data_IF_589581532098
#
_entry.id   IF_589581532098
#
_cell.length_a   1.000
_cell.length_b   1.000
_cell.length_c   1.000
_cell.angle_alpha   90.00
_cell.angle_beta   90.00
_cell.angle_gamma   90.00
#
_symmetry.space_group_name_H-M   'P 1'
#
loop_
_entity.id
_entity.type
_entity.pdbx_description
1 polymer ?
#
# COMPACT_ATOMS: atom_id res chain seq x y z
N UNK A 1 6.93 8.44 16.24
CA UNK A 1 6.25 9.00 16.58
C UNK A 1 4.97 7.90 15.94
N UNK A 2 3.64 8.47 16.53
CA UNK A 2 2.46 7.51 16.05
C UNK A 2 1.27 8.31 16.05
N UNK A 3 0.12 7.92 15.29
CA UNK A 3 -1.13 8.52 14.68
C UNK A 3 -2.31 7.81 14.65
N UNK A 4 -3.27 7.89 15.28
CA UNK A 4 -4.67 7.48 15.74
C UNK A 4 -5.63 7.67 14.78
N UNK A 5 -6.15 6.99 14.27
CA UNK A 5 -7.82 7.03 13.11
C UNK A 5 -8.08 6.04 13.94
N UNK A 6 -9.80 6.79 14.19
CA UNK A 6 -10.67 6.16 14.66
C UNK A 6 -11.91 6.37 13.53
N UNK A 7 -12.14 5.26 13.37
CA UNK A 7 -13.96 5.79 12.38
C UNK A 7 -15.10 4.51 12.48
N UNK A 8 -16.52 5.14 12.10
CA UNK A 8 -17.42 4.28 12.40
C UNK A 8 -18.29 4.25 10.57
N UNK A 9 -18.43 3.14 10.13
CA UNK A 9 -19.01 2.73 9.20
C UNK A 9 -20.67 3.35 9.10
N UNK A 10 -21.33 3.16 10.42
CA UNK A 10 -22.45 4.28 10.26
C UNK A 10 -22.22 5.75 10.48
N UNK A 11 -21.29 6.13 10.67
CA UNK A 11 -21.10 7.67 11.23
C UNK A 11 -20.54 7.95 9.92
N UNK A 12 -19.79 7.37 8.69
CA UNK A 12 -19.28 7.29 7.34
C UNK A 12 -20.85 7.16 6.20
N UNK A 13 -21.81 6.45 6.46
CA UNK A 13 -22.76 6.25 5.96
C UNK A 13 -23.99 7.30 5.81
N UNK A 14 -24.03 7.74 7.53
CA UNK A 14 -24.75 9.13 7.67
C UNK A 14 -24.32 10.49 7.03
N UNK A 15 -22.89 10.38 6.66
CA UNK A 15 -21.86 11.43 6.15
C UNK A 15 -22.56 11.45 4.37
N UNK A 16 -23.18 10.35 4.10
CA UNK A 16 -23.41 10.44 2.18
C UNK A 16 -21.76 9.17 2.15
N UNK A 17 -21.26 8.32 2.63
CA UNK A 17 -20.59 7.31 2.06
C UNK A 17 -18.96 8.42 1.73
N UNK A 18 -18.99 9.57 2.91
CA UNK A 18 -17.60 10.43 2.54
C UNK A 18 -16.88 9.93 3.86
N UNK A 19 -15.95 10.47 4.30
CA UNK A 19 -14.92 10.80 5.48
C UNK A 19 -14.79 12.45 5.26
N UNK A 20 -15.17 12.70 6.85
CA UNK A 20 -15.31 14.06 6.74
C UNK A 20 -13.80 14.62 6.85
N UNK A 21 -13.10 15.84 6.17
CA UNK A 21 -12.29 16.09 6.23
C UNK A 21 -12.29 17.88 7.00
N UNK A 22 -11.60 18.33 8.01
CA UNK A 22 -10.12 17.36 8.64
C UNK A 22 -10.45 16.36 8.79
N UNK A 23 -9.69 15.23 8.64
CA UNK A 23 -9.93 13.77 9.31
C UNK A 23 -9.05 14.22 10.78
N UNK A 24 -9.71 13.70 11.78
CA UNK A 24 -9.54 13.27 13.54
C UNK A 24 -8.36 13.00 13.64
N UNK A 25 -7.35 13.14 13.17
CA UNK A 25 -5.32 12.39 13.71
C UNK A 25 -5.43 12.54 14.82
N UNK A 26 -5.13 11.41 15.68
CA UNK A 26 -4.61 11.71 17.10
C UNK A 26 -3.00 11.67 17.33
N UNK A 27 -2.23 12.20 17.28
CA UNK A 27 -0.90 12.31 17.89
C UNK A 27 -0.84 11.67 19.50
N UNK A 28 -0.48 10.64 18.99
CA UNK A 28 -0.11 10.05 20.15
C UNK A 28 1.54 9.43 20.45
N UNK A 29 1.39 9.64 22.05
CA UNK A 29 2.76 9.25 21.92
C UNK A 29 3.28 7.86 22.11
N UNK A 30 4.18 7.41 22.69
CA UNK A 30 3.93 5.69 23.12
C UNK A 30 3.25 4.71 23.80
N UNK A 31 2.73 5.35 25.16
CA UNK A 31 1.62 4.74 26.01
C UNK A 31 -0.07 4.62 25.48
N UNK A 32 0.29 6.38 25.03
CA UNK A 32 -1.26 6.67 24.37
C UNK A 32 -1.65 5.60 23.13
N UNK A 33 -0.18 5.53 22.59
CA UNK A 33 -0.64 4.40 21.17
C UNK A 33 -0.96 2.82 21.75
N UNK A 34 0.11 2.92 22.67
CA UNK A 34 -0.05 1.26 23.36
C UNK A 34 -1.73 1.20 24.15
N UNK A 35 -2.02 1.91 24.48
CA UNK A 35 -3.80 2.14 25.09
C UNK A 35 -4.49 2.24 23.53
N UNK A 36 -4.84 2.75 22.84
CA UNK A 36 -5.30 2.90 21.25
C UNK A 36 -5.35 1.57 20.83
N UNK A 37 -4.35 0.66 21.48
CA UNK A 37 -4.19 -0.46 20.72
C UNK A 37 -5.04 -1.53 21.19
N UNK A 38 -5.12 -1.38 22.71
CA UNK A 38 -5.49 -2.41 24.00
C UNK A 38 -7.16 -1.92 24.03
N UNK A 39 -7.61 -0.58 24.13
CA UNK A 39 -8.62 -0.11 24.58
C UNK A 39 -9.81 -0.85 22.99
N UNK A 40 -10.84 -1.14 24.08
CA UNK A 40 -11.73 -2.15 23.35
C UNK A 40 -12.81 -0.88 21.95
N UNK A 41 -13.61 -1.02 20.91
CA UNK A 41 -14.22 -0.04 20.40
C UNK A 41 -14.77 0.63 20.82
N UNK A 42 -15.37 1.87 20.81
CA UNK A 42 -16.36 2.52 21.47
C UNK A 42 -17.92 1.63 20.60
N UNK A 43 -18.57 1.51 21.91
CA UNK A 43 -20.12 1.52 20.72
C UNK A 43 -20.90 2.54 21.56
N UNK A 44 -21.59 3.31 21.00
CA UNK A 44 -22.68 3.83 21.48
C UNK A 44 -23.62 4.47 20.16
N UNK A 45 -24.82 4.16 20.19
CA UNK A 45 -25.78 4.42 18.73
C UNK A 45 -25.89 6.00 19.13
N UNK A 46 -25.77 6.94 20.46
CA UNK A 46 -25.99 8.05 20.66
C UNK A 46 -25.31 8.59 19.72
N UNK A 47 -23.81 8.63 19.60
CA UNK A 47 -22.73 9.22 18.71
C UNK A 47 -22.46 8.36 17.53
N UNK A 48 -23.37 7.42 16.96
CA UNK A 48 -23.79 6.40 15.43
C UNK A 48 -22.41 5.81 15.81
N UNK A 49 -21.94 5.14 16.54
CA UNK A 49 -20.49 4.33 16.85
C UNK A 49 -21.30 2.57 17.53
N UNK A 50 -22.48 2.58 16.94
CA UNK A 50 -22.54 1.22 17.22
C UNK A 50 -22.58 0.45 16.02
N UNK A 51 -21.99 0.81 14.67
CA UNK A 51 -21.99 -0.52 13.69
C UNK A 51 -20.28 -0.82 13.50
N UNK A 52 -19.50 -1.12 12.67
CA UNK A 52 -17.98 -1.70 12.66
C UNK A 52 -17.68 -0.26 12.75
N UNK A 53 -16.29 -0.90 13.35
CA UNK A 53 -15.05 0.22 13.81
C UNK A 53 -14.00 -0.24 13.16
N UNK A 54 -13.54 1.19 12.68
CA UNK A 54 -12.06 0.88 11.66
C UNK A 54 -11.46 1.38 12.52
N UNK A 55 -9.84 1.07 13.03
CA UNK A 55 -8.93 1.96 13.62
C UNK A 55 -7.83 1.70 12.77
N UNK A 56 -7.14 2.53 12.12
CA UNK A 56 -5.78 2.85 11.70
C UNK A 56 -4.71 3.70 12.92
N UNK A 57 -3.68 2.85 12.80
CA UNK A 57 -2.56 3.41 13.51
C UNK A 57 -1.14 3.67 12.78
N UNK A 58 -0.90 4.94 12.12
CA UNK A 58 0.53 4.99 11.58
C UNK A 58 1.39 5.10 12.51
N UNK A 59 2.59 4.34 12.42
CA UNK A 59 3.84 4.14 13.04
C UNK A 59 5.10 4.91 12.18
N UNK A 60 5.09 6.02 12.46
CA UNK A 60 6.78 6.63 11.59
C UNK A 60 7.84 6.22 11.95
N UNK A 61 8.37 5.36 11.57
CA UNK A 61 9.62 4.77 10.96
C UNK A 61 10.66 5.94 10.99
N UNK A 62 12.22 5.66 11.53
CA UNK A 62 13.21 6.13 11.21
C UNK A 62 13.92 5.79 9.90
N UNK A 63 14.08 6.63 8.56
CA UNK A 63 14.73 6.25 7.52
C UNK A 63 15.21 5.17 7.21
N UNK A 64 16.46 4.76 8.10
CA UNK A 64 17.25 3.46 7.86
C UNK A 64 16.91 2.16 8.98
N UNK A 65 15.46 2.53 10.04
CA UNK A 65 15.69 1.15 10.53
C UNK A 65 14.53 0.28 9.95
N UNK A 66 15.38 -1.41 9.69
CA UNK A 66 14.63 -2.42 9.69
C UNK A 66 13.46 -2.47 10.83
N UNK A 67 12.45 -2.80 10.48
CA UNK A 67 11.29 -2.94 11.39
C UNK A 67 11.81 -4.10 12.30
N UNK A 68 12.19 -3.65 13.13
CA UNK A 68 12.11 -4.88 14.66
C UNK A 68 11.10 -4.91 15.53
N UNK A 69 10.71 -5.49 15.64
CA UNK A 69 9.28 -6.22 16.23
C UNK A 69 9.43 -5.63 17.69
N UNK A 70 10.75 -5.54 18.44
CA UNK A 70 11.25 -5.15 19.53
C UNK A 70 10.45 -3.60 19.81
N UNK A 71 9.88 -2.92 19.10
CA UNK A 71 9.43 -1.60 19.30
C UNK A 71 7.98 -1.93 20.40
N UNK A 72 7.31 -1.06 21.58
CA UNK A 72 7.00 -1.85 22.18
C UNK A 72 5.29 -1.86 22.03
N UNK A 73 5.09 -1.03 21.23
CA UNK A 73 3.58 -0.73 20.73
C UNK A 73 3.74 -2.21 19.76
N UNK A 74 4.22 -2.23 18.45
CA UNK A 74 4.28 -3.54 17.53
C UNK A 74 4.05 -4.86 18.54
N UNK A 75 5.21 -4.79 19.71
CA UNK A 75 4.36 -5.80 20.20
C UNK A 75 2.92 -5.83 21.04
N UNK A 76 2.61 -4.83 21.50
CA UNK A 76 1.22 -4.95 21.72
C UNK A 76 0.25 -4.96 20.90
N UNK A 77 0.66 -4.75 19.51
CA UNK A 77 0.15 -5.23 18.49
C UNK A 77 -0.29 -6.58 18.16
N UNK A 78 0.79 -7.00 18.25
CA UNK A 78 1.14 -8.57 18.24
C UNK A 78 0.06 -9.44 19.38
N UNK A 79 0.35 -8.60 20.35
CA UNK A 79 -0.46 -9.00 21.51
C UNK A 79 -1.83 -9.15 21.22
N UNK A 80 -2.53 -8.03 20.97
CA UNK A 80 -3.91 -7.89 20.48
C UNK A 80 -4.04 -8.56 18.87
N UNK A 81 -3.20 -8.96 18.28
CA UNK A 81 -3.52 -9.33 16.94
C UNK A 81 -4.40 -8.79 16.35
N UNK A 82 -3.84 -7.29 16.34
CA UNK A 82 -3.54 -6.38 15.34
C UNK A 82 -2.69 -6.77 13.74
N UNK A 83 -1.61 -7.28 14.30
CA UNK A 83 -0.40 -8.15 13.66
C UNK A 83 -0.44 -9.72 14.44
N UNK A 84 -1.05 -10.00 12.76
CA UNK A 84 -1.05 -11.94 12.94
C UNK A 84 0.93 -12.15 12.88
N UNK A 85 0.79 -13.39 14.19
CA UNK A 85 1.84 -13.41 14.59
C UNK A 85 2.75 -14.03 12.69
N UNK A 86 2.30 -14.88 11.62
CA UNK A 86 2.29 -15.44 10.44
C UNK A 86 3.28 -14.33 9.89
N UNK A 87 2.99 -12.97 9.71
CA UNK A 87 3.53 -11.60 9.06
C UNK A 87 4.99 -11.20 9.95
N UNK A 88 5.59 -11.56 11.00
CA UNK A 88 6.44 -11.11 12.25
C UNK A 88 7.48 -11.28 11.22
N UNK A 89 7.78 -12.72 10.41
CA UNK A 89 8.70 -13.31 9.48
C UNK A 89 9.07 -11.70 8.13
N UNK A 90 7.15 -11.31 7.89
CA UNK A 90 7.72 -10.59 6.54
C UNK A 90 8.20 -9.46 6.84
N UNK A 91 7.82 -8.81 7.83
CA UNK A 91 8.13 -7.71 8.41
C UNK A 91 9.64 -7.22 8.56
N UNK A 92 10.62 -8.20 9.54
CA UNK A 92 11.59 -8.30 9.88
C UNK A 92 12.75 -8.72 8.33
N UNK A 93 12.32 -9.33 6.93
CA UNK A 93 12.97 -9.20 6.16
C UNK A 93 13.02 -8.36 5.32
N UNK A 94 12.54 -7.12 5.85
CA UNK A 94 12.54 -6.19 4.38
C UNK A 94 12.39 -5.76 2.96
N UNK A 95 11.65 -7.18 2.60
CA UNK A 95 11.66 -7.52 1.49
C UNK A 95 10.37 -6.97 1.02
N UNK A 96 10.01 -6.45 -0.63
CA UNK A 96 8.60 -6.25 -0.82
C UNK A 96 8.13 -7.51 -0.75
N UNK A 97 6.52 -7.45 -0.54
CA UNK A 97 5.55 -8.54 -0.70
C UNK A 97 4.10 -8.26 -0.48
N UNK A 98 3.15 -8.96 -0.85
CA UNK A 98 2.08 -8.82 -0.39
C UNK A 98 1.43 -10.64 0.50
N UNK A 99 0.74 -11.07 1.15
CA UNK A 99 0.19 -11.70 1.61
C UNK A 99 -1.08 -11.88 2.43
N UNK A 100 -1.98 -12.62 1.98
CA UNK A 100 -3.55 -12.92 2.48
C UNK A 100 -3.22 -14.07 3.21
N UNK A 101 -3.76 -14.07 5.04
CA UNK A 101 -3.97 -14.57 6.02
C UNK A 101 -5.60 -15.05 6.13
N UNK A 102 -6.04 -16.54 5.38
CA UNK A 102 -7.04 -16.28 5.63
C UNK A 102 -7.38 -17.71 7.02
N UNK A 103 -8.23 -17.62 7.92
CA UNK A 103 -8.26 -18.81 8.83
C UNK A 103 -9.81 -18.28 9.31
N UNK A 104 -10.40 -19.30 10.10
CA UNK A 104 -11.72 -19.43 10.56
C UNK A 104 -12.50 -17.89 11.34
N UNK A 105 -11.31 -17.36 12.10
CA UNK A 105 -11.28 -16.30 12.70
C UNK A 105 -10.75 -14.86 12.52
N UNK A 106 -9.52 -15.36 11.42
CA UNK A 106 -9.45 -14.56 11.11
C UNK A 106 -9.02 -13.85 9.64
N UNK A 107 -8.88 -12.73 9.72
CA UNK A 107 -8.64 -12.22 7.62
C UNK A 107 -7.62 -11.61 7.56
N UNK A 108 -6.40 -11.45 7.53
CA UNK A 108 -5.54 -10.60 7.60
C UNK A 108 -5.01 -10.07 5.86
N UNK A 109 -4.93 -8.57 5.72
CA UNK A 109 -3.74 -8.78 4.44
C UNK A 109 -2.72 -7.86 4.67
N UNK A 110 -1.65 -8.14 4.29
CA UNK A 110 0.09 -7.85 4.26
C UNK A 110 0.40 -7.36 3.05
N UNK A 111 0.86 -6.02 3.19
CA UNK A 111 1.92 -5.14 1.65
C UNK A 111 2.85 -4.53 2.52
N UNK A 112 3.36 -5.06 1.72
CA UNK A 112 5.22 -4.52 1.68
C UNK A 112 5.70 -3.72 0.53
N UNK A 113 5.56 -1.99 0.14
CA UNK A 113 6.07 -1.92 -0.88
C UNK A 113 7.31 -1.87 -1.30
N UNK A 114 8.14 -2.48 -2.34
CA UNK A 114 9.26 -2.15 -2.16
C UNK A 114 9.85 -0.97 -1.61
N UNK A 115 11.19 -0.37 -0.99
CA UNK A 115 11.71 0.99 -0.47
C UNK A 115 12.03 1.54 -2.07
N UNK A 116 11.42 2.99 -1.86
CA UNK A 116 12.01 3.90 -2.62
C UNK A 116 12.92 4.96 -2.08
N UNK A 117 12.97 5.92 -2.64
CA UNK A 117 13.62 7.23 -1.61
C UNK A 117 12.53 7.58 -0.91
N UNK A 118 11.57 7.61 -0.96
CA UNK A 118 10.14 7.93 -0.23
C UNK A 118 10.28 6.83 1.08
N UNK A 119 11.35 5.92 1.57
CA UNK A 119 10.92 5.16 2.66
C UNK A 119 10.19 3.50 2.50
N UNK A 120 10.22 3.03 3.53
CA UNK A 120 9.57 1.85 3.77
C UNK A 120 7.89 2.41 4.00
N UNK A 121 7.23 1.71 3.31
CA UNK A 121 5.79 1.39 3.60
C UNK A 121 5.17 0.26 3.28
N UNK A 122 4.42 -0.37 5.02
CA UNK A 122 4.10 -1.90 4.96
C UNK A 122 3.29 -1.28 5.86
N UNK A 123 1.91 -2.34 5.03
CA UNK A 123 0.04 -1.99 6.07
C UNK A 123 -0.03 -3.52 6.26
N UNK A 124 -0.46 -3.55 7.21
CA UNK A 124 -1.08 -4.64 7.68
C UNK A 124 -2.55 -4.30 8.52
N UNK A 125 -3.33 -4.81 8.27
CA UNK A 125 -5.08 -4.87 7.97
C UNK A 125 -5.57 -6.42 8.41
N UNK A 126 -5.91 -6.20 9.42
CA UNK A 126 -6.72 -7.30 10.06
C UNK A 126 -8.16 -7.13 10.63
N UNK A 127 -8.84 -8.07 10.41
CA UNK A 127 -10.03 -8.00 10.83
C UNK A 127 -9.93 -8.58 11.83
N UNK A 128 -10.24 -7.75 13.54
CA UNK A 128 -10.39 -8.81 14.68
C UNK A 128 -11.93 -9.46 14.96
N UNK A 129 -11.82 -10.58 16.05
CA UNK A 129 -12.41 -11.34 16.16
C UNK A 129 -13.45 -10.28 16.85
N UNK A 130 -15.01 -10.96 16.60
CA UNK A 130 -15.59 -9.51 17.28
C UNK A 130 -15.98 -10.54 18.57
N UNK A 131 -15.72 -9.35 19.66
CA UNK A 131 -16.12 -9.91 21.15
C UNK A 131 -17.19 -9.67 21.66
N UNK A 132 -18.41 -10.44 20.88
CA UNK A 132 -19.85 -10.53 21.54
C UNK A 132 -20.33 -12.31 21.69
N UNK A 133 -21.55 -13.16 22.95
CA UNK A 133 -21.31 -13.90 22.54
C UNK A 133 -23.06 -13.72 22.68
N UNK A 134 -23.87 -12.38 22.70
CA UNK A 134 -25.15 -12.18 22.98
C UNK A 134 -25.65 -11.98 21.22
N UNK A 135 -26.48 -13.29 20.90
CA UNK A 135 -27.01 -13.73 19.93
C UNK A 135 -28.46 -12.61 19.27
N UNK A 136 -28.70 -11.33 19.45
CA UNK A 136 -29.59 -10.41 19.23
C UNK A 136 -29.23 -9.44 18.61
N UNK A 137 -27.61 -9.43 18.12
CA UNK A 137 -27.46 -8.07 17.67
C UNK A 137 -26.71 -8.67 16.06
N UNK A 138 -26.93 -8.54 15.14
CA UNK A 138 -25.62 -8.67 13.81
C UNK A 138 -24.28 -8.90 14.47
N UNK A 139 -23.32 -9.67 13.37
CA UNK A 139 -22.22 -9.53 13.80
C UNK A 139 -21.15 -8.32 13.77
N UNK A 140 -20.95 -7.77 14.81
CA UNK A 140 -20.31 -6.55 14.13
C UNK A 140 -18.50 -6.76 14.37
N UNK A 141 -17.81 -6.26 13.03
CA UNK A 141 -16.35 -6.48 12.50
C UNK A 141 -16.15 -5.35 13.01
N UNK A 142 -14.65 -5.08 13.47
CA UNK A 142 -13.66 -4.73 13.93
C UNK A 142 -12.28 -4.88 12.91
N UNK A 143 -12.02 -3.94 12.62
CA UNK A 143 -10.99 -3.67 11.43
C UNK A 143 -9.73 -3.10 12.13
N UNK A 144 -8.64 -3.87 12.29
CA UNK A 144 -7.28 -2.79 12.82
C UNK A 144 -6.48 -2.62 11.07
N UNK A 145 -5.67 -1.75 11.40
CA UNK A 145 -4.70 -1.77 9.98
C UNK A 145 -3.90 -1.03 11.23
N UNK A 146 -2.37 -1.05 10.67
CA UNK A 146 -1.28 -0.73 10.84
C UNK A 146 -0.26 -0.35 9.96
N UNK A 147 0.09 0.73 9.55
CA UNK A 147 0.59 1.71 8.33
C UNK A 147 2.20 2.06 9.25
N UNK A 148 3.53 1.03 8.85
CA UNK A 148 4.52 1.20 8.96
C UNK A 148 5.06 2.42 8.02
N UNK A 149 5.35 3.78 8.57
CA UNK A 149 5.93 4.61 7.18
C UNK A 149 7.64 5.02 7.89
N UNK A 150 8.30 5.46 6.45
CA UNK A 150 9.36 6.43 7.06
C UNK A 150 9.21 7.52 6.67
N UNK A 151 8.59 7.64 5.42
CA UNK A 151 8.45 9.10 5.11
C UNK A 151 6.74 9.45 5.32
N UNK A 152 6.32 9.59 6.27
CA UNK A 152 5.12 9.64 6.24
C UNK A 152 4.13 9.11 5.06
N UNK A 153 2.96 8.27 5.36
CA UNK A 153 2.06 8.22 4.64
C UNK A 153 0.86 9.35 4.95
N UNK A 154 0.13 10.05 4.07
CA UNK A 154 -1.08 10.99 4.22
C UNK A 154 -2.15 10.15 4.34
N UNK A 155 -2.63 9.40 5.55
CA UNK A 155 -3.62 8.71 5.50
C UNK A 155 -4.72 9.61 4.96
N UNK A 156 -5.28 11.24 5.15
CA UNK A 156 -6.08 11.95 5.23
C UNK A 156 -5.84 11.68 3.45
N UNK A 157 -5.12 12.04 2.92
CA UNK A 157 -4.93 12.34 1.22
C UNK A 157 -5.69 11.02 0.91
N UNK A 158 -5.16 10.10 1.24
CA UNK A 158 -5.62 8.52 0.73
C UNK A 158 -7.08 8.58 0.66
N UNK A 159 -7.91 8.76 2.03
CA UNK A 159 -9.37 8.60 2.27
C UNK A 159 -10.11 9.53 1.64
N UNK A 160 -9.30 10.66 1.41
CA UNK A 160 -10.27 11.89 0.98
C UNK A 160 -10.29 12.08 -0.36
N UNK A 161 -9.38 10.95 -1.52
CA UNK A 161 -9.36 11.15 -2.46
C UNK A 161 -10.60 10.47 -3.11
N UNK A 162 -11.38 9.48 -2.39
CA UNK A 162 -12.70 8.59 -2.98
C UNK A 162 -13.25 8.66 -2.07
N UNK A 163 -14.94 8.49 -2.78
CA UNK A 163 -15.32 8.03 -1.61
C UNK A 163 -15.84 6.67 -1.00
N UNK A 164 -15.93 6.43 -0.05
CA UNK A 164 -16.25 4.98 0.76
C UNK A 164 -17.24 4.77 -0.45
N UNK A 165 -17.46 3.33 -0.82
CA UNK A 165 -18.54 2.05 -1.07
C UNK A 165 -19.26 1.84 -0.64
N UNK A 166 -20.28 2.40 -1.12
CA UNK A 166 -22.40 2.48 -0.86
C UNK A 166 -22.91 1.01 -1.37
N UNK A 167 -21.93 0.16 -2.44
CA UNK A 167 -22.78 -0.87 -2.63
C UNK A 167 -22.59 -2.48 -2.31
N UNK A 168 -22.18 -2.40 -1.01
CA UNK A 168 -22.07 -3.70 0.15
C UNK A 168 -23.59 -3.92 -0.10
N UNK A 169 -23.78 -5.21 -0.66
CA UNK A 169 -24.95 -5.78 -0.61
C UNK A 169 -25.23 -7.13 0.35
N UNK A 170 -25.48 -7.35 1.36
CA UNK A 170 -25.97 -7.80 2.39
C UNK A 170 -24.46 -8.37 2.71
N UNK A 171 -23.29 -7.54 2.99
CA UNK A 171 -22.37 -8.17 3.26
C UNK A 171 -21.81 -6.85 4.35
N UNK A 172 -21.03 -6.83 5.58
CA UNK A 172 -20.92 -5.46 6.03
C UNK A 172 -19.94 -4.50 5.63
N UNK A 173 -19.28 -3.64 5.84
CA UNK A 173 -18.61 -2.81 4.96
C UNK A 173 -17.42 -2.96 5.67
N UNK A 174 -16.50 -2.85 5.56
CA UNK A 174 -15.04 -3.32 5.59
C UNK A 174 -14.09 -1.94 5.27
N UNK A 175 -12.78 -2.07 5.94
CA UNK A 175 -11.39 -0.88 5.53
C UNK A 175 -10.99 -1.18 3.80
N UNK A 176 -11.15 -2.08 3.36
CA UNK A 176 -10.14 -2.02 2.16
C UNK A 176 -10.48 -1.07 0.86
N UNK A 177 -10.91 0.38 1.41
CA UNK A 177 -11.05 1.62 1.14
C UNK A 177 -9.71 2.23 1.06
N UNK A 178 -8.52 1.65 2.31
CA UNK A 178 -7.64 1.71 2.56
C UNK A 178 -6.33 1.31 1.87
N UNK A 179 -6.25 0.11 1.65
CA UNK A 179 -5.27 -0.62 0.89
C UNK A 179 -5.83 -0.58 -0.71
N UNK A 180 -6.43 -0.03 -1.26
CA UNK A 180 -7.03 -0.09 -2.65
C UNK A 180 -6.59 1.40 -2.77
N UNK A 181 -6.81 2.46 -1.91
CA UNK A 181 -6.51 4.15 -2.27
C UNK A 181 -4.88 4.31 -1.85
N UNK A 182 -4.30 3.22 -1.44
CA UNK A 182 -3.14 3.04 -1.12
C UNK A 182 -2.02 2.14 -2.50
N UNK A 183 -3.07 1.43 -3.08
CA UNK A 183 -2.29 0.61 -4.05
C UNK A 183 -2.99 1.46 -5.38
N UNK A 184 -3.80 2.68 -5.40
CA UNK A 184 -3.90 3.55 -6.35
C UNK A 184 -2.41 4.83 -6.39
N UNK A 185 -2.52 5.43 -5.40
CA UNK A 185 -1.30 6.19 -4.87
C UNK A 185 -0.15 5.58 -5.38
N UNK A 186 0.00 4.46 -5.32
CA UNK A 186 1.25 3.71 -5.61
C UNK A 186 1.39 3.42 -7.13
N UNK A 187 0.24 3.44 -8.16
CA UNK A 187 0.60 3.43 -9.64
C UNK A 187 0.48 4.64 -10.01
N UNK A 188 -0.15 6.27 -8.92
CA UNK A 188 0.09 7.06 -9.88
C UNK A 188 2.03 7.24 -9.62
N UNK A 189 2.38 7.26 -8.30
CA UNK A 189 3.57 7.30 -8.39
C UNK A 189 4.74 6.47 -9.12
N UNK A 190 4.44 5.12 -9.65
CA UNK A 190 5.31 4.68 -10.97
C UNK A 190 4.49 5.02 -12.26
N UNK A 191 3.50 6.22 -12.46
CA UNK A 191 3.90 6.23 -13.45
C UNK A 191 4.42 7.60 -13.72
N UNK A 192 4.48 8.87 -12.30
CA UNK A 192 5.64 9.65 -12.40
C UNK A 192 6.64 9.49 -12.87
N UNK A 193 7.29 8.65 -11.50
CA UNK A 193 8.97 7.70 -12.14
C UNK A 193 9.21 7.15 -13.10
N UNK A 194 8.13 6.69 -13.81
CA UNK A 194 8.27 6.17 -15.47
C UNK A 194 8.33 7.59 -16.45
N UNK A 195 7.58 8.33 -16.25
CA UNK A 195 7.69 9.52 -17.21
C UNK A 195 9.01 10.60 -17.04
N UNK A 196 9.34 10.22 -15.88
CA UNK A 196 10.58 11.08 -15.63
C UNK A 196 11.65 10.34 -15.90
N UNK A 197 11.89 8.84 -15.86
CA UNK A 197 12.90 8.21 -16.20
C UNK A 197 12.85 8.16 -17.84
N UNK A 198 11.78 8.14 -18.60
CA UNK A 198 11.64 8.46 -20.24
C UNK A 198 12.22 9.86 -20.45
N UNK A 199 11.77 10.38 -20.05
CA UNK A 199 11.93 12.17 -20.19
C UNK A 199 13.85 12.04 -19.84
N UNK A 200 14.67 11.66 -18.95
CA UNK A 200 16.05 11.29 -18.77
C UNK A 200 16.54 11.26 -19.69
N UNK A 201 16.64 9.11 -20.11
CA UNK A 201 16.55 8.52 -21.08
C UNK A 201 17.07 9.09 -22.38
N UNK A 202 16.00 10.56 -23.06
CA UNK A 202 15.66 11.24 -24.21
C UNK A 202 16.91 12.42 -24.06
N UNK A 203 16.75 13.01 -22.84
CA UNK A 203 17.84 14.38 -22.46
C UNK A 203 19.10 13.31 -22.34
N UNK A 204 19.40 12.34 -22.61
CA UNK A 204 21.25 11.88 -22.10
C UNK A 204 21.27 11.46 -23.55
N UNK A 205 20.06 10.83 -24.49
CA UNK A 205 20.76 10.82 -25.35
C UNK A 205 20.92 12.16 -26.55
N UNK A 206 20.25 12.95 -26.39
CA UNK A 206 20.18 14.13 -27.16
C UNK A 206 21.90 15.23 -26.55
N UNK A 207 22.23 15.08 -25.60
CA UNK A 207 23.71 15.33 -24.71
C UNK A 207 24.47 14.12 -25.44
N UNK A 208 24.64 13.09 -25.16
CA UNK A 208 25.52 12.24 -26.03
C UNK A 208 25.72 12.29 -27.31
N UNK A 209 24.93 12.49 -28.08
CA UNK A 209 24.94 13.09 -29.65
C UNK A 209 25.87 14.68 -29.76
N UNK A 210 25.55 15.27 -28.90
CA UNK A 210 26.14 16.47 -28.97
C UNK A 210 27.48 17.19 -28.08
N UNK A 211 28.14 15.90 -27.02
CA UNK A 211 29.17 15.75 -26.70
C UNK A 211 30.16 15.66 -27.46
N UNK A 212 31.36 16.71 -27.14
CA UNK A 212 32.70 17.28 -28.29
C UNK A 212 33.73 16.69 -27.19
N UNK A 213 33.41 16.92 -26.01
CA UNK A 213 34.47 16.40 -25.11
C UNK A 213 34.89 15.48 -24.28
N UNK A 214 35.86 14.52 -23.94
CA UNK A 214 36.00 13.41 -23.25
C UNK A 214 35.18 13.96 -22.04
N UNK A 215 35.45 14.79 -21.16
CA UNK A 215 34.75 15.17 -19.58
C UNK A 215 34.01 15.12 -19.29
N UNK A 216 32.79 15.38 -20.92
CA UNK A 216 31.42 15.20 -20.99
C UNK A 216 30.62 13.84 -21.21
N UNK A 217 31.53 13.14 -22.19
CA UNK A 217 31.14 11.64 -22.01
C UNK A 217 30.95 10.64 -20.73
N UNK A 218 32.67 11.39 -19.84
CA UNK A 218 32.73 10.74 -18.53
C UNK A 218 31.30 11.27 -17.84
N UNK A 219 30.81 12.24 -17.99
CA UNK A 219 29.77 12.31 -17.12
C UNK A 219 28.43 11.77 -17.57
N UNK A 220 28.12 11.51 -18.73
CA UNK A 220 27.13 10.84 -19.68
C UNK A 220 26.93 9.71 -19.21
N UNK A 221 28.12 8.93 -19.11
CA UNK A 221 28.25 7.15 -18.71
C UNK A 221 28.00 6.99 -17.37
N UNK A 222 28.06 8.24 -16.50
CA UNK A 222 27.45 8.05 -15.25
C UNK A 222 26.52 8.45 -14.98
N UNK A 223 25.71 9.11 -16.06
CA UNK A 223 24.23 9.29 -15.60
C UNK A 223 23.56 8.35 -16.01
N UNK A 224 23.67 7.55 -17.77
CA UNK A 224 23.21 6.47 -17.99
C UNK A 224 23.60 5.20 -17.26
N UNK A 225 24.75 4.79 -16.35
CA UNK A 225 24.70 3.79 -15.35
C UNK A 225 23.59 4.02 -14.04
N UNK A 226 23.44 5.16 -13.52
CA UNK A 226 22.51 5.35 -13.12
C UNK A 226 21.01 5.14 -13.52
N UNK A 227 20.61 5.72 -14.86
CA UNK A 227 19.05 5.35 -15.41
C UNK A 227 19.04 4.07 -15.10
N UNK A 228 20.43 3.15 -15.20
CA UNK A 228 19.95 1.95 -15.50
C UNK A 228 19.75 1.35 -14.38
N UNK A 229 20.27 2.15 -12.86
CA UNK A 229 19.74 1.83 -11.78
C UNK A 229 18.30 1.50 -11.31
N UNK A 230 18.21 3.36 -11.39
CA UNK A 230 16.62 3.88 -11.47
C UNK A 230 15.82 2.97 -12.15
N UNK A 231 16.28 2.37 -13.71
CA UNK A 231 15.09 1.58 -14.24
C UNK A 231 15.00 -0.27 -13.69
N UNK A 232 16.45 -0.48 -12.95
CA UNK A 232 16.06 -1.90 -12.35
C UNK A 232 15.01 -1.95 -10.92
N UNK A 233 14.93 -0.51 -10.26
CA UNK A 233 14.43 -0.50 -9.31
C UNK A 233 13.08 -0.25 -9.53
N UNK A 234 12.65 1.05 -10.58
CA UNK A 234 11.15 1.13 -10.92
C UNK A 234 10.29 -0.65 -11.62
N UNK A 235 11.15 -1.07 -12.04
CA UNK A 235 10.85 -2.35 -12.98
C UNK A 235 9.84 -3.86 -11.61
N UNK A 236 11.18 -3.41 -10.51
CA UNK A 236 11.15 -3.82 -9.50
C UNK A 236 9.88 -3.64 -8.55
N UNK A 237 9.45 -2.61 -8.61
CA UNK A 237 8.34 -2.07 -7.90
C UNK A 237 7.02 -1.60 -8.51
N UNK A 238 7.21 -2.20 -9.75
CA UNK A 238 5.95 -2.10 -11.18
C UNK A 238 5.71 -3.91 -10.78
N UNK A 239 6.51 -4.87 -10.79
CA UNK A 239 6.13 -6.30 -10.04
C UNK A 239 5.34 -6.19 -9.01
N UNK A 240 5.80 -5.77 -7.87
CA UNK A 240 5.38 -5.64 -6.95
C UNK A 240 3.95 -4.84 -6.66
N UNK A 241 4.20 -4.36 -7.27
CA UNK A 241 2.68 -3.35 -7.53
C UNK A 241 1.55 -4.09 -8.33
N UNK A 242 1.61 -4.73 -9.69
CA UNK A 242 1.13 -6.08 -10.48
C UNK A 242 0.72 -7.05 -9.09
N UNK A 243 1.69 -7.36 -7.99
CA UNK A 243 1.16 -8.40 -7.22
C UNK A 243 0.36 -7.91 -5.88
N UNK A 244 0.08 -6.56 -5.24
CA UNK A 244 -0.77 -5.80 -4.83
C UNK A 244 -2.00 -6.36 -5.26
N UNK A 245 -2.37 -5.88 -6.62
CA UNK A 245 -3.59 -6.19 -7.17
C UNK A 245 -4.03 -7.32 -7.22
N UNK A 246 -3.22 -8.64 -7.74
CA UNK A 246 -4.05 -9.70 -7.69
C UNK A 246 -3.76 -10.25 -6.27
N UNK A 247 -3.22 -9.56 -5.47
CA UNK A 247 -3.55 -9.78 -3.99
C UNK A 247 -5.33 -8.79 -3.23
N UNK A 248 -5.54 -8.07 -3.65
CA UNK A 248 -6.74 -7.38 -3.32
C UNK A 248 -7.81 -8.08 -4.44
N UNK A 249 -7.44 -8.52 -5.15
CA UNK A 249 -8.55 -9.20 -6.24
C UNK A 249 -9.00 -10.79 -5.38
N UNK A 250 -7.69 -11.47 -5.24
CA UNK A 250 -7.80 -12.72 -4.33
C UNK A 250 -8.61 -12.34 -2.97
N UNK A 251 -8.20 -11.52 -2.28
CA UNK A 251 -9.59 -10.85 -0.76
C UNK A 251 -10.74 -10.74 -1.47
N UNK A 252 -10.85 -9.92 -2.41
CA UNK A 252 -12.10 -9.45 -2.60
C UNK A 252 -13.33 -11.07 -3.26
N UNK A 253 -12.24 -12.05 -3.74
CA UNK A 253 -12.76 -13.47 -4.17
C UNK A 253 -13.10 -14.36 -2.77
N UNK A 254 -12.13 -14.21 -2.35
CA UNK A 254 -12.10 -14.91 -0.95
C UNK A 254 -13.24 -14.78 0.17
N UNK A 255 -13.52 -13.35 0.31
CA UNK A 255 -14.93 -12.56 0.99
C UNK A 255 -16.03 -13.19 0.08
N UNK A 256 -16.41 -12.84 -1.12
CA UNK A 256 -17.45 -13.40 -1.62
C UNK A 256 -17.82 -15.23 -1.37
N UNK A 257 -16.90 -15.40 -1.21
CA UNK A 257 -16.50 -17.09 -1.21
C UNK A 257 -17.24 -17.45 0.18
N UNK A 258 -16.80 -16.78 1.31
CA UNK A 258 -17.14 -17.19 2.72
C UNK A 258 -18.68 -16.73 2.77
N UNK A 259 -19.36 -15.44 2.08
CA UNK A 259 -20.78 -15.29 2.41
C UNK A 259 -21.23 -15.88 1.28
N UNK A 260 -20.91 -16.65 0.43
CA UNK A 260 -22.12 -17.32 -0.81
C UNK A 260 -22.72 -18.50 0.34
N UNK A 261 -23.15 -18.86 0.94
CA UNK A 261 -23.92 -19.89 2.19
C UNK A 261 -25.62 -19.41 1.76
N UNK A 262 -25.83 -18.47 1.05
CA UNK A 262 -26.91 -17.84 0.88
C UNK A 262 -27.55 -18.59 -0.56
N UNK A 263 -29.01 -18.74 -0.73
CA UNK A 263 -29.61 -18.92 -2.58
C UNK A 263 -29.24 -17.94 -3.08
N UNK A 264 -28.87 -16.56 -2.61
CA UNK A 264 -28.49 -15.25 -3.16
C UNK A 264 -27.00 -15.18 -3.10
N UNK A 265 -25.77 -15.63 -3.85
CA UNK A 265 -24.84 -15.13 -3.14
C UNK A 265 -24.67 -13.48 -3.20
N UNK A 266 -23.75 -13.15 -2.58
CA UNK A 266 -23.47 -11.88 -1.80
C UNK A 266 -22.49 -11.81 -3.10
N UNK A 267 -22.41 -10.09 -3.01
CA UNK A 267 -21.15 -9.50 -4.34
C UNK A 267 -20.69 -8.91 -3.33
N UNK A 268 -19.57 -8.69 -3.37
CA UNK A 268 -18.41 -7.70 -3.06
C UNK A 268 -18.71 -6.49 -3.75
N UNK A 269 -18.12 -5.21 -3.38
CA UNK A 269 -18.34 -3.82 -3.81
C UNK A 269 -17.62 -3.82 -5.07
N UNK A 270 -18.43 -3.49 -6.40
CA UNK A 270 -18.10 -3.42 -7.72
C UNK A 270 -17.64 -2.28 -7.87
N UNK A 271 -17.72 -1.36 -6.88
CA UNK A 271 -17.05 -0.68 -6.85
C UNK A 271 -15.43 -0.61 -6.55
N UNK A 272 -15.59 -1.06 -5.29
CA UNK A 272 -13.69 -1.25 -4.98
C UNK A 272 -13.15 -2.01 -6.26
N UNK A 273 -13.53 -3.06 -6.55
CA UNK A 273 -13.43 -4.09 -7.78
C UNK A 273 -12.91 -3.29 -9.11
N UNK A 274 -13.45 -2.65 -9.13
CA UNK A 274 -13.50 -1.96 -10.16
C UNK A 274 -12.39 -0.56 -10.28
N UNK A 275 -11.81 -0.28 -9.21
CA UNK A 275 -10.86 0.69 -9.01
C UNK A 275 -9.47 -0.33 -8.96
N UNK A 276 -9.86 -0.60 -8.68
CA UNK A 276 -8.39 -1.78 -8.47
C UNK A 276 -8.29 -2.60 -9.62
N UNK A 277 -9.38 -2.82 -10.93
CA UNK A 277 -9.06 -3.93 -12.03
C UNK A 277 -8.54 -2.07 -13.03
N UNK A 278 -8.81 -1.07 -12.64
CA UNK A 278 -8.87 -0.11 -13.43
C UNK A 278 -7.47 0.56 -13.30
N UNK A 279 -6.97 0.33 -11.97
CA UNK A 279 -5.18 0.96 -11.21
C UNK A 279 -4.36 -0.67 -12.12
N UNK A 280 -5.25 -1.93 -11.81
CA UNK A 280 -4.16 -2.68 -12.39
C UNK A 280 -4.38 -2.60 -13.81
N UNK A 281 -5.01 -2.41 -14.98
CA UNK A 281 -4.96 -2.11 -16.26
C UNK A 281 -3.73 -1.10 -16.45
N UNK A 282 -3.84 0.08 -16.02
CA UNK A 282 -2.88 1.52 -15.97
C UNK A 282 -1.71 0.63 -15.65
N UNK A 283 -1.13 -0.09 -14.65
CA UNK A 283 -0.08 -0.40 -14.15
C UNK A 283 0.26 -1.51 -15.72
N UNK A 284 -0.41 -2.45 -16.01
CA UNK A 284 -0.11 -3.42 -16.97
C UNK A 284 0.25 -2.83 -18.69
N UNK A 285 -0.38 -1.57 -18.61
CA UNK A 285 -0.11 -0.66 -19.61
C UNK A 285 1.37 -0.24 -19.84
N UNK A 286 2.05 0.20 -18.41
CA UNK A 286 3.72 0.67 -18.44
C UNK A 286 4.10 -0.08 -18.58
N UNK A 287 4.08 -1.62 -19.30
CA UNK A 287 5.06 -2.98 -19.15
C UNK A 287 5.59 -2.76 -20.60
N UNK A 288 5.27 -2.20 -21.62
CA UNK A 288 5.85 -1.38 -22.89
C UNK A 288 6.97 -0.49 -22.32
N UNK A 289 6.68 0.41 -22.39
CA UNK A 289 7.69 1.29 -21.51
C UNK A 289 9.17 0.95 -20.91
N UNK A 290 8.93 0.12 -19.51
CA UNK A 290 9.84 -0.70 -18.80
C UNK A 290 10.98 -1.15 -19.61
N UNK A 291 10.04 -2.06 -20.39
CA UNK A 291 10.85 -3.09 -21.48
C UNK A 291 11.68 -2.70 -22.60
N UNK A 292 12.00 -1.43 -23.26
CA UNK A 292 12.09 -0.96 -24.41
C UNK A 292 13.27 0.02 -23.53
N UNK A 293 12.92 0.72 -22.76
CA UNK A 293 14.09 1.51 -21.68
C UNK A 293 15.18 0.85 -21.70
N UNK A 294 15.49 -0.38 -21.07
CA UNK A 294 16.83 -0.84 -21.17
C UNK A 294 17.51 -0.65 -22.77
N UNK A 295 17.13 -1.28 -23.29
CA UNK A 295 17.72 -1.19 -24.84
C UNK A 295 18.11 0.09 -25.53
N UNK A 296 17.32 1.09 -25.08
CA UNK A 296 17.80 2.34 -25.39
C UNK A 296 19.42 2.78 -24.55
N UNK A 297 18.94 2.22 -23.34
CA UNK A 297 20.16 2.55 -22.28
C UNK A 297 21.54 1.73 -22.66
N UNK A 298 21.27 0.56 -22.85
CA UNK A 298 22.41 -0.35 -23.69
C UNK A 298 23.17 0.58 -25.13
N UNK A 299 21.92 1.04 -25.77
CA UNK A 299 22.12 1.22 -27.27
C UNK A 299 22.83 2.95 -26.49
N UNK A 300 22.89 3.49 -25.56
CA UNK A 300 23.65 4.64 -25.50
C UNK A 300 24.53 4.27 -24.85
N UNK A 301 25.13 3.11 -24.03
CA UNK A 301 26.06 2.44 -23.23
C UNK A 301 27.23 2.42 -24.47
N UNK A 302 26.65 1.30 -25.79
CA UNK A 302 27.80 1.12 -26.58
C UNK A 302 27.95 2.75 -27.63
N UNK A 303 27.43 3.57 -27.42
CA UNK A 303 27.82 4.69 -28.00
C UNK A 303 28.88 5.29 -27.37
N UNK A 304 28.74 5.29 -25.96
CA UNK A 304 30.28 5.97 -24.87
C UNK A 304 30.92 5.25 -25.44
N UNK A 305 31.24 3.53 -25.33
CA UNK A 305 32.25 2.66 -25.20
C UNK A 305 32.70 2.47 -26.44
N UNK A 306 32.89 3.11 -27.76
CA UNK A 306 33.16 2.29 -28.86
C UNK A 306 34.57 1.32 -29.02
N UNK A 307 34.10 0.24 -29.31
CA UNK A 307 35.62 -0.85 -29.53
C UNK A 307 36.40 0.08 -30.40
N UNK A 308 37.66 0.03 -29.37
CA UNK A 308 39.13 0.51 -29.42
C UNK A 308 39.92 0.42 -28.10
N UNK A 309 40.07 -0.73 -27.51
CA UNK A 309 41.33 -0.59 -26.27
C UNK A 309 41.40 -2.06 -26.48
N UNK A 310 41.77 -2.71 -27.58
CA UNK A 310 42.27 -4.00 -27.46
C UNK A 310 43.29 -4.45 -28.97
N UNK A 311 44.17 -3.35 -29.61
CA UNK A 311 45.14 -3.48 -30.13
C UNK A 311 46.30 -2.18 -29.93
N UNK A 312 47.45 -2.39 -28.58
CA UNK A 312 49.01 -2.48 -28.59
C UNK A 312 49.10 -2.79 -27.13
#
# INVERSE_FOLDING_TARGET
MYQGLELSTRAIEKAGWKVSTPLQLQDLDTDTAKHFIQKDCKRDLRINWDGDCLRCLVVHLEPQERVAIKDPVLQTALRKGWIPAEFVRLLGSGNAGTSLLWTADRRSLFLQLPKAGNGLVTMILTCLPSVRPNARCQPQTDWACIILSSDGVDIESLLAKDPFPNDYTRMPADFMILPVSLFRWRVELLVEELENLTRNVVNEEEQLISAVELSELDLIRKAIFELGKVQLRLRRKWVCTLEVAATLSQYFDAIERRYAEEEVAPRYSEILRQRVRMDAQLCGSLEYDLQIIPSKIDSQRQMVCPHGEIQK
#
